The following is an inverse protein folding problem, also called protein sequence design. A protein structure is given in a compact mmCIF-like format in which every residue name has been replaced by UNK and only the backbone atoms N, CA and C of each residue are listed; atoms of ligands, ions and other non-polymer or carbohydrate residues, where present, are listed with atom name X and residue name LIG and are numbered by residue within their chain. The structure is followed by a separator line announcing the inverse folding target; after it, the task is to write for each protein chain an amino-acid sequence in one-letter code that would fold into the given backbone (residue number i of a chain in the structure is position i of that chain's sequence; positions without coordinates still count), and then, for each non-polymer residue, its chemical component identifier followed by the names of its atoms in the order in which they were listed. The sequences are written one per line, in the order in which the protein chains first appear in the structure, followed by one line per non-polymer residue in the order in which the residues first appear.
data_IF_207622155300
#
_entry.id   IF_207622155300
#
_cell.length_a   1.000
_cell.length_b   1.000
_cell.length_c   1.000
_cell.angle_alpha   90.00
_cell.angle_beta   90.00
_cell.angle_gamma   90.00
#
_symmetry.space_group_name_H-M   'P 1'
#
loop_
_entity.id
_entity.type
_entity.pdbx_description
1 polymer ?
#
# COMPACT_ATOMS: atom_id res chain seq x y z
N UNK A 1 2.32 -1.14 20.51
CA UNK A 1 2.79 -0.85 18.41
C UNK A 1 2.43 -2.19 18.12
N UNK A 2 1.93 -2.87 18.63
CA UNK A 2 1.41 -4.50 18.18
C UNK A 2 -0.36 -3.75 17.44
N UNK A 3 -1.02 -2.95 18.71
CA UNK A 3 -1.82 -2.51 18.37
C UNK A 3 -1.48 -1.52 17.04
N UNK A 4 -1.02 -0.50 17.25
CA UNK A 4 -0.94 0.73 16.39
C UNK A 4 -0.55 -0.10 15.05
N UNK A 5 0.65 -0.71 14.76
CA UNK A 5 1.19 -1.07 13.71
C UNK A 5 -0.18 -2.00 13.05
N UNK A 6 -0.95 -2.45 13.73
CA UNK A 6 -2.24 -3.32 13.00
C UNK A 6 -3.20 -2.70 12.57
N UNK A 7 -3.25 -1.53 13.50
CA UNK A 7 -4.38 -0.61 13.11
C UNK A 7 -4.37 -0.06 11.67
N UNK A 8 -3.19 0.26 11.25
CA UNK A 8 -2.57 1.02 9.84
C UNK A 8 -2.09 0.22 9.03
N UNK A 9 -1.32 -1.00 9.35
CA UNK A 9 -0.97 -2.07 8.40
C UNK A 9 -1.72 -3.11 7.85
N UNK A 10 -2.38 -3.41 8.99
CA UNK A 10 -3.60 -4.41 8.77
C UNK A 10 -4.90 -3.81 8.06
N UNK A 11 -5.32 -3.15 9.10
CA UNK A 11 -7.28 -3.18 8.88
C UNK A 11 -7.38 -1.73 7.87
N UNK A 12 -6.37 -0.78 8.22
CA UNK A 12 -6.27 0.17 6.93
C UNK A 12 -5.92 -0.14 5.61
N UNK A 13 -5.33 -0.77 5.74
CA UNK A 13 -4.69 -0.76 4.76
C UNK A 13 -5.11 -2.22 3.79
N UNK A 14 -5.85 -3.05 4.40
CA UNK A 14 -7.07 -3.90 3.62
C UNK A 14 -7.97 -3.23 3.13
N UNK A 15 -8.42 -2.06 3.80
CA UNK A 15 -9.49 -1.20 3.17
C UNK A 15 -9.52 -0.81 1.74
N UNK A 16 -7.69 0.00 2.08
CA UNK A 16 -7.70 0.68 0.75
C UNK A 16 -6.98 0.04 -0.58
N UNK A 17 -6.64 -0.92 -0.09
CA UNK A 17 -6.56 -2.31 -1.43
C UNK A 17 -8.08 -3.09 -1.56
N UNK A 18 -8.77 -3.03 -0.43
CA UNK A 18 -10.27 -3.47 -1.33
C UNK A 18 -10.76 -1.63 -1.98
N UNK A 19 -10.87 -0.41 -1.74
CA UNK A 19 -10.91 0.13 -2.70
C UNK A 19 -9.74 -0.08 -4.33
N UNK A 20 -8.51 -0.45 -4.15
CA UNK A 20 -8.01 -0.21 -5.05
C UNK A 20 -8.33 -1.69 -5.94
N UNK A 21 -8.82 -2.85 -5.68
CA UNK A 21 -9.31 -4.06 -6.47
C UNK A 21 -10.57 -3.70 -7.05
N UNK A 22 -11.79 -2.81 -6.41
CA UNK A 22 -12.98 -2.28 -6.55
C UNK A 22 -12.79 -1.78 -7.66
N UNK A 23 -12.03 -0.16 -7.41
CA UNK A 23 -12.59 0.71 -8.66
C UNK A 23 -11.41 0.92 -9.69
N UNK A 24 -10.38 -0.02 -9.57
CA UNK A 24 -9.27 -0.23 -10.91
C UNK A 24 -10.04 -0.61 -12.00
N UNK A 25 -10.52 -1.75 -11.45
CA UNK A 25 -10.82 -2.66 -12.59
C UNK A 25 -12.11 -2.06 -13.38
N UNK A 26 -13.08 -1.76 -12.50
CA UNK A 26 -14.24 -1.10 -12.77
C UNK A 26 -13.93 0.65 -13.71
N UNK A 27 -12.99 1.15 -13.38
CA UNK A 27 -12.29 2.44 -14.52
C UNK A 27 -11.72 1.90 -15.61
N UNK A 28 -10.97 0.93 -15.22
CA UNK A 28 -10.17 0.47 -16.49
C UNK A 28 -11.05 -0.33 -17.49
N UNK A 29 -12.77 -0.15 -17.03
CA UNK A 29 -13.11 -1.58 -17.72
C UNK A 29 -12.15 -2.45 -18.22
N UNK A 30 -11.66 -2.95 -17.30
CA UNK A 30 -10.63 -4.16 -17.49
C UNK A 30 -10.97 -5.32 -16.18
N UNK A 31 -11.07 -6.63 -16.14
CA UNK A 31 -10.83 -7.62 -15.41
C UNK A 31 -9.60 -7.13 -14.64
N UNK A 32 -9.42 -7.58 -13.20
CA UNK A 32 -8.09 -7.98 -12.28
C UNK A 32 -6.83 -8.67 -13.07
N UNK A 33 -5.88 -8.15 -13.75
CA UNK A 33 -5.13 -8.91 -14.29
C UNK A 33 -4.63 -10.44 -13.39
N UNK A 34 -4.73 -10.97 -12.44
CA UNK A 34 -4.83 -12.06 -11.60
C UNK A 34 -5.26 -12.36 -10.72
N UNK A 35 -6.45 -12.71 -10.50
CA UNK A 35 -7.27 -13.15 -9.72
C UNK A 35 -6.62 -14.12 -8.33
N UNK A 36 -5.54 -14.96 -8.51
CA UNK A 36 -4.94 -16.24 -8.15
C UNK A 36 -4.00 -15.29 -7.25
N UNK A 37 -3.16 -13.93 -7.74
CA UNK A 37 -2.01 -12.75 -7.23
C UNK A 37 -2.62 -12.22 -6.11
N UNK A 38 -4.29 -11.67 -6.48
CA UNK A 38 -5.04 -10.97 -5.53
C UNK A 38 -5.18 -11.73 -3.95
N UNK A 39 -5.43 -13.29 -4.05
CA UNK A 39 -5.99 -14.20 -3.49
C UNK A 39 -4.50 -13.94 -2.31
N UNK A 40 -3.20 -14.16 -2.70
CA UNK A 40 -1.97 -14.67 -2.48
C UNK A 40 -1.66 -13.05 -1.82
N UNK A 41 -1.67 -11.90 -2.51
CA UNK A 41 -1.53 -10.48 -1.81
C UNK A 41 -2.54 -10.65 -0.69
N UNK A 42 -3.38 -10.61 -0.56
CA UNK A 42 -4.45 -10.53 0.61
C UNK A 42 -3.97 -11.26 1.94
N UNK A 43 -3.87 -12.47 1.52
CA UNK A 43 -3.68 -13.65 2.61
C UNK A 43 -2.45 -13.31 3.25
N UNK A 44 -1.22 -13.46 2.66
CA UNK A 44 0.10 -13.30 2.77
C UNK A 44 0.63 -11.68 3.42
N UNK A 45 -0.25 -10.61 3.12
CA UNK A 45 -0.43 -9.35 3.61
C UNK A 45 -1.02 -9.96 5.03
N UNK A 46 -2.17 -10.09 5.04
CA UNK A 46 -3.01 -10.34 6.50
C UNK A 46 -2.11 -10.96 7.43
N UNK A 47 -1.23 -12.33 7.47
CA UNK A 47 -0.87 -13.36 8.25
C UNK A 47 0.72 -12.27 8.54
N UNK A 48 1.46 -11.61 7.04
CA UNK A 48 2.81 -11.49 7.63
C UNK A 48 2.95 -9.56 8.58
N UNK A 49 1.53 -9.11 7.91
CA UNK A 49 1.42 -7.82 8.57
C UNK A 49 1.46 -7.76 10.32
N UNK A 50 0.80 -9.04 10.73
CA UNK A 50 0.57 -9.40 12.56
C UNK A 50 1.75 -9.21 13.24
N UNK A 51 2.71 -9.94 12.64
CA UNK A 51 3.88 -9.85 13.24
C UNK A 51 5.04 -8.75 13.20
N UNK A 52 5.05 -8.10 12.05
CA UNK A 52 5.96 -7.07 12.02
C UNK A 52 5.95 -5.84 12.52
N UNK A 53 5.15 -5.50 13.74
CA UNK A 53 4.98 -4.31 14.13
C UNK A 53 6.24 -4.04 15.26
N UNK A 54 6.71 -4.93 15.79
CA UNK A 54 7.85 -4.84 16.66
C UNK A 54 9.04 -3.88 15.95
N UNK A 55 8.96 -3.91 14.70
CA UNK A 55 10.27 -3.28 13.49
C UNK A 55 9.72 -1.59 13.56
N UNK A 56 9.13 -0.76 14.93
CA UNK A 56 8.97 0.17 14.92
C UNK A 56 9.73 0.58 16.69
N UNK A 57 9.76 -0.32 16.90
CA UNK A 57 10.78 -0.60 18.53
C UNK A 57 12.09 -1.39 18.22
N UNK A 58 13.02 -1.57 17.23
CA UNK A 58 14.37 -1.58 16.92
C UNK A 58 15.52 -0.40 18.09
N UNK A 59 16.44 -1.11 18.53
CA UNK A 59 16.94 -0.39 19.57
C UNK A 59 16.10 0.16 20.98
N UNK A 60 15.21 -0.49 20.98
CA UNK A 60 14.34 0.00 22.17
C UNK A 60 14.53 -1.38 23.83
N UNK A 61 14.12 -0.83 24.54
CA UNK A 61 13.92 -2.34 25.60
C UNK A 61 13.27 -3.41 25.57
N UNK A 62 12.99 -3.54 24.00
CA UNK A 62 12.22 -4.79 24.05
C UNK A 62 13.23 -6.22 23.20
N UNK A 63 12.78 -7.32 24.03
CA UNK A 63 13.90 -8.21 23.47
C UNK A 63 14.36 -8.57 22.47
N UNK A 64 15.41 -9.12 22.34
CA UNK A 64 16.33 -9.39 20.69
C UNK A 64 15.51 -9.61 20.10
N UNK A 65 15.38 -11.03 20.49
CA UNK A 65 14.18 -12.23 19.76
C UNK A 65 12.83 -11.25 18.85
N UNK A 66 12.36 -10.58 20.08
CA UNK A 66 10.99 -10.20 19.61
C UNK A 66 11.13 -8.73 18.08
N UNK A 67 12.53 -7.98 18.31
CA UNK A 67 13.04 -6.84 17.27
C UNK A 67 13.60 -7.62 15.89
N UNK A 68 13.75 -8.65 16.45
CA UNK A 68 14.70 -10.23 15.00
C UNK A 68 13.27 -10.49 14.66
N UNK A 69 12.19 -10.86 15.04
CA UNK A 69 10.40 -11.31 14.86
C UNK A 69 10.32 -10.00 13.63
N UNK A 70 10.34 -8.83 14.14
CA UNK A 70 9.48 -7.73 13.28
C UNK A 70 10.66 -7.29 12.03
N UNK A 71 11.64 -7.52 12.32
CA UNK A 71 12.46 -7.43 11.35
C UNK A 71 12.02 -8.31 9.90
N UNK A 72 12.30 -9.95 10.27
CA UNK A 72 11.80 -10.63 9.72
C UNK A 72 10.80 -10.74 8.95
N UNK A 73 10.09 -10.41 9.73
CA UNK A 73 8.58 -10.47 9.07
C UNK A 73 7.95 -9.06 7.93
N UNK A 74 9.22 -7.83 8.53
CA UNK A 74 8.92 -7.20 7.90
C UNK A 74 9.59 -6.78 6.39
N UNK A 75 10.84 -7.95 6.29
CA UNK A 75 11.32 -8.14 4.77
C UNK A 75 10.58 -8.84 4.21
N UNK A 76 10.11 -9.95 5.06
CA UNK A 76 8.53 -10.72 3.91
C UNK A 76 7.55 -9.96 3.68
N UNK A 77 7.00 -8.83 4.10
CA UNK A 77 5.79 -7.90 3.45
C UNK A 77 6.49 -7.61 2.19
N UNK A 78 7.85 -7.27 1.57
CA UNK A 78 8.00 -7.18 0.42
C UNK A 78 7.05 -7.84 -0.74
N UNK A 79 7.27 -9.57 -0.18
CA UNK A 79 6.84 -9.82 -1.43
C UNK A 79 4.85 -10.03 -1.83
N UNK A 80 4.37 -9.74 -0.89
CA UNK A 80 2.65 -9.62 -1.07
C UNK A 80 2.36 -8.40 -1.16
N UNK A 81 3.44 -7.24 -1.02
CA UNK A 81 3.21 -5.72 -1.54
C UNK A 81 3.36 -5.54 -2.75
N UNK A 82 4.41 -5.90 -3.11
CA UNK A 82 4.93 -6.14 -4.42
C UNK A 82 3.66 -6.47 -5.62
N UNK A 83 3.36 -8.12 -5.05
CA UNK A 83 2.51 -8.84 -5.76
C UNK A 83 1.18 -7.82 -6.17
N UNK A 84 0.73 -7.10 -4.84
CA UNK A 84 -0.52 -6.29 -5.10
C UNK A 84 0.08 -5.02 -6.46
N UNK A 85 1.00 -4.46 -6.11
CA UNK A 85 1.80 -3.28 -6.90
C UNK A 85 1.30 -3.94 -8.51
N UNK A 86 2.16 -5.19 -8.83
CA UNK A 86 2.63 -5.57 -10.19
C UNK A 86 0.61 -5.73 -10.40
N UNK A 87 -0.13 -6.56 -9.69
CA UNK A 87 -1.52 -7.10 -9.98
C UNK A 87 -2.33 -5.64 -10.76
N UNK A 88 -2.24 -4.28 -9.50
CA UNK A 88 -2.56 -3.42 -9.77
C UNK A 88 -2.46 -2.80 -11.36
N UNK A 89 -1.13 -2.55 -11.37
CA UNK A 89 -0.22 -1.83 -12.77
C UNK A 89 -0.83 -3.26 -13.61
N UNK A 90 -0.78 -4.35 -13.84
CA UNK A 90 -0.50 -5.00 -14.98
C UNK A 90 -2.27 -4.90 -15.24
N UNK A 91 -2.74 -4.49 -14.58
CA UNK A 91 -4.71 -4.59 -14.80
C UNK A 91 -4.76 -3.50 -15.88
N UNK A 92 -4.00 -2.69 -16.27
CA UNK A 92 -4.20 -1.57 -17.44
C UNK A 92 -3.20 -2.19 -18.38
N UNK A 93 -2.81 -3.33 -18.36
CA UNK A 93 -1.95 -3.74 -19.62
C UNK A 93 -2.79 -4.11 -20.67
N UNK A 94 -2.88 -2.94 -21.93
CA UNK A 94 -3.34 -2.90 -22.86
C UNK A 94 -4.72 -1.71 -22.68
N UNK A 95 -4.44 -0.82 -21.90
CA UNK A 95 -5.13 0.17 -21.41
C UNK A 95 -4.76 1.76 -20.91
N UNK A 96 -3.28 1.91 -21.27
CA UNK A 96 -2.10 2.33 -20.60
C UNK A 96 -2.38 4.13 -21.09
N UNK A 97 -2.88 4.27 -22.64
CA UNK A 97 -3.20 5.17 -23.21
C UNK A 97 -4.31 6.06 -22.49
N UNK A 98 -5.68 5.39 -21.64
CA UNK A 98 -6.45 5.86 -21.42
C UNK A 98 -6.01 6.67 -19.93
N UNK A 99 -4.88 6.68 -19.35
CA UNK A 99 -4.22 7.74 -18.58
C UNK A 99 -3.96 9.22 -18.98
N UNK A 100 -3.85 9.21 -20.45
CA UNK A 100 -3.94 10.57 -20.80
C UNK A 100 -5.23 11.42 -20.32
N UNK A 101 -6.05 10.87 -20.33
CA UNK A 101 -7.40 11.99 -20.67
C UNK A 101 -7.75 11.36 -19.06
N UNK A 102 -8.12 10.15 -18.38
CA UNK A 102 -8.94 9.91 -17.36
C UNK A 102 -8.37 10.28 -15.81
N UNK A 103 -8.75 10.91 -14.98
CA UNK A 103 -8.20 11.67 -13.80
C UNK A 103 -8.05 10.32 -12.62
N UNK A 104 -9.33 10.06 -12.59
CA UNK A 104 -9.60 8.92 -11.67
C UNK A 104 -8.42 7.50 -11.98
N UNK A 105 -7.90 7.39 -13.11
CA UNK A 105 -6.98 6.03 -13.00
C UNK A 105 -5.36 7.24 -12.80
N UNK A 106 -5.40 8.51 -13.24
CA UNK A 106 -4.11 9.04 -12.56
C UNK A 106 -3.65 9.23 -11.28
N UNK A 107 -4.98 9.32 -10.60
CA UNK A 107 -5.11 8.96 -9.32
C UNK A 107 -4.75 7.53 -8.42
N UNK A 108 -5.31 6.86 -9.28
CA UNK A 108 -5.13 4.94 -8.73
C UNK A 108 -3.49 4.80 -9.20
N UNK A 109 -2.83 4.96 -10.32
CA UNK A 109 -1.40 4.40 -10.98
C UNK A 109 -0.36 5.37 -10.11
N UNK A 110 -0.63 6.56 -9.60
CA UNK A 110 0.20 7.33 -8.34
C UNK A 110 -0.03 6.62 -7.50
N UNK A 111 -1.05 5.85 -7.00
CA UNK A 111 -1.73 5.06 -5.74
C UNK A 111 -0.41 4.11 -6.11
N UNK A 112 -0.98 3.40 -6.68
CA UNK A 112 -0.48 2.12 -6.31
C UNK A 112 1.20 2.41 -6.61
N UNK A 113 1.80 3.18 -7.26
CA UNK A 113 3.19 2.69 -7.55
C UNK A 113 3.75 3.28 -6.32
N UNK A 114 3.35 4.53 -5.72
CA UNK A 114 4.00 4.89 -3.84
C UNK A 114 2.97 3.31 -2.93
N UNK A 115 2.30 3.19 -3.36
CA UNK A 115 2.14 1.51 -2.59
C UNK A 115 3.54 0.81 -2.78
N UNK A 116 4.00 0.95 -3.82
CA UNK A 116 4.90 -0.32 -4.52
C UNK A 116 6.40 0.53 -3.68
N UNK A 117 6.78 2.09 -3.78
CA UNK A 117 7.90 2.35 -2.98
C UNK A 117 7.72 2.54 -1.86
N UNK A 118 6.96 2.69 -1.11
CA UNK A 118 6.48 2.55 0.14
C UNK A 118 7.00 1.31 1.14
N UNK A 119 6.19 0.21 0.70
CA UNK A 119 6.35 -1.07 1.24
C UNK A 119 7.27 -2.19 0.53
N UNK A 120 8.52 -0.90 -0.15
CA UNK A 120 9.61 -1.80 -0.36
C UNK A 120 10.64 -0.74 0.49
N UNK A 121 10.56 0.30 0.67
CA UNK A 121 11.38 1.31 2.20
C UNK A 121 10.95 0.81 3.38
N UNK A 122 9.66 0.53 3.98
CA UNK A 122 9.47 -0.15 4.96
C UNK A 122 10.01 -1.23 5.37
N UNK A 123 10.01 -2.36 4.81
CA UNK A 123 10.61 -3.49 4.83
C UNK A 123 12.97 -2.79 5.10
N UNK A 124 12.95 -2.19 3.70
CA UNK A 124 14.69 -1.99 3.98
C UNK A 124 14.22 -0.98 5.32
N UNK A 125 14.02 -0.20 5.91
CA UNK A 125 14.21 0.36 7.08
C UNK A 125 13.84 -0.53 8.45
N UNK A 126 13.08 -1.17 8.40
CA UNK A 126 13.12 -2.47 9.12
C UNK A 126 15.04 -3.58 9.64
N UNK A 127 15.42 -3.43 8.43
CA UNK A 127 16.54 -4.01 8.16
C UNK A 127 17.65 -3.09 9.80
N UNK A 128 18.17 -3.86 10.48
CA UNK A 128 18.87 -2.89 11.77
C UNK A 128 19.81 -2.43 10.99
N UNK A 129 20.52 -2.56 10.59
CA UNK A 129 21.60 -1.53 10.06
C UNK A 129 21.42 -0.48 9.04
N UNK A 130 19.77 -0.47 8.46
CA UNK A 130 19.34 0.80 7.96
C UNK A 130 18.67 1.52 8.98
N UNK A 131 18.46 1.18 9.42
CA UNK A 131 17.45 1.18 11.04
C UNK A 131 18.15 2.61 11.32
N UNK A 132 19.11 1.60 12.02
CA UNK A 132 20.61 3.06 12.67
C UNK A 132 20.26 4.10 12.35
N UNK A 133 20.37 4.08 10.69
CA UNK A 133 20.74 5.44 10.11
C UNK A 133 19.01 6.28 9.66
N UNK A 134 18.13 5.96 9.96
CA UNK A 134 16.98 6.35 9.42
C UNK A 134 16.00 6.16 10.55
N UNK A 135 16.04 5.80 11.78
CA UNK A 135 14.93 5.94 12.96
C UNK A 135 15.20 7.21 13.78
N UNK A 136 14.42 7.89 13.63
CA UNK A 136 14.20 9.45 14.41
C UNK A 136 14.99 9.83 13.49
N UNK A 137 15.02 9.97 12.23
CA UNK A 137 14.68 11.32 10.88
C UNK A 137 13.92 11.36 10.07
N UNK A 138 14.08 12.76 9.44
CA UNK A 138 13.53 12.90 8.54
C UNK A 138 12.98 11.41 7.23
N UNK A 139 14.35 10.72 6.96
CA UNK A 139 13.74 9.64 6.38
C UNK A 139 12.50 8.56 6.43
N UNK A 140 12.34 8.74 8.19
CA UNK A 140 10.92 7.91 8.63
C UNK A 140 9.82 8.83 8.06
N UNK A 141 9.95 9.83 8.31
CA UNK A 141 8.87 11.29 7.37
C UNK A 141 8.28 11.11 6.62
N UNK A 142 9.57 11.14 5.69
CA UNK A 142 9.25 10.78 3.61
C UNK A 142 8.78 9.17 3.82
N UNK A 143 9.24 8.24 4.50
CA UNK A 143 8.50 6.92 4.11
C UNK A 143 7.01 7.43 4.81
N UNK A 144 6.50 7.41 5.78
CA UNK A 144 4.86 7.78 6.21
C UNK A 144 4.41 8.43 5.09
N UNK A 145 4.90 9.66 4.83
CA UNK A 145 4.61 10.77 4.10
C UNK A 145 3.86 9.82 2.99
N UNK A 146 5.10 9.21 2.05
CA UNK A 146 5.19 8.42 0.40
C UNK A 146 3.83 7.02 0.98
N UNK A 147 3.52 6.58 1.70
CA UNK A 147 2.26 5.85 2.75
C UNK A 147 0.95 6.25 2.63
N UNK A 148 1.26 7.42 3.72
CA UNK A 148 0.45 8.16 3.57
C UNK A 148 -0.44 9.41 2.85
N UNK A 149 0.58 9.75 2.23
CA UNK A 149 -0.19 11.06 0.41
C UNK A 149 0.05 10.09 -0.48
N UNK A 150 1.34 9.55 -0.89
CA UNK A 150 1.25 8.56 -2.15
C UNK A 150 0.05 8.19 -2.07
N UNK A 151 0.29 6.96 -1.63
CA UNK A 151 -0.50 5.57 -1.68
C UNK A 151 -2.09 5.86 -1.09
N UNK A 152 -2.28 6.45 0.50
CA UNK A 152 -3.75 6.46 0.71
C UNK A 152 -4.07 7.78 0.47
N UNK A 153 -4.04 8.72 0.51
CA UNK A 153 -4.90 9.96 -0.11
C UNK A 153 -4.62 10.14 -1.63
N UNK A 154 -4.10 9.58 -2.69
CA UNK A 154 -4.53 9.38 -3.83
C UNK A 154 -5.32 8.55 -4.52
N UNK A 155 -5.23 7.42 -3.74
CA UNK A 155 -6.41 6.09 -3.66
C UNK A 155 -7.96 6.50 -3.13
N UNK A 156 -8.10 7.27 -2.41
CA UNK A 156 -9.29 7.61 -1.61
C UNK A 156 -9.36 8.71 -2.32
N UNK A 157 -8.59 10.04 -3.04
CA UNK A 157 -9.35 10.97 -3.64
C UNK A 157 -9.86 10.38 -5.28
N UNK A 158 -8.92 9.34 -6.29
CA UNK A 158 -9.71 8.81 -6.90
C UNK A 158 -10.71 7.78 -6.82
N UNK A 159 -11.28 7.46 -5.41
CA UNK A 159 -12.43 6.63 -5.55
C UNK A 159 -13.44 7.85 -4.99
N UNK A 160 -13.36 9.15 -4.53
CA UNK A 160 -14.38 10.11 -4.36
C UNK A 160 -14.69 10.86 -5.90
N UNK A 161 -13.65 10.38 -6.87
CA UNK A 161 -13.76 11.47 -7.89
C UNK A 161 -14.23 10.08 -8.51
N UNK A 162 -14.03 9.02 -8.32
CA UNK A 162 -15.28 8.12 -8.77
C UNK A 162 -16.64 7.92 -8.41
N UNK A 163 -16.91 8.13 -7.13
CA UNK A 163 -18.33 7.87 -6.46
C UNK A 163 -18.70 9.45 -6.20
N UNK A 164 -18.49 10.48 -5.94
CA UNK A 164 -19.37 11.27 -5.90
C UNK A 164 -20.45 12.00 -7.09
N UNK A 165 -19.78 12.05 -8.45
CA UNK A 165 -20.90 12.06 -9.76
C UNK A 165 -21.57 11.11 -9.28
N UNK A 166 -21.74 9.98 -9.29
CA UNK A 166 -22.93 8.83 -9.44
C UNK A 166 -24.08 9.40 -8.11
N UNK A 167 -23.30 9.30 -7.33
CA UNK A 167 -24.15 9.60 -6.12
C UNK A 167 -25.07 10.87 -5.87
N UNK A 168 -24.59 11.94 -6.31
CA UNK A 168 -25.36 13.24 -7.10
C UNK A 168 -25.87 13.37 -7.74
N UNK A 169 -25.72 12.41 -9.23
CA UNK A 169 -26.25 12.17 -10.65
C UNK A 169 -25.54 13.29 -11.03
N UNK A 170 -24.37 13.55 -11.07
CA UNK A 170 -23.52 14.33 -11.72
C UNK A 170 -22.75 13.49 -13.00
N UNK A 171 -22.33 13.96 -14.11
CA UNK A 171 -21.63 13.46 -15.48
C UNK A 171 -20.38 13.50 -14.80
N UNK A 172 -19.66 14.58 -13.93
CA UNK A 172 -18.18 14.82 -13.47
C UNK A 172 -17.73 15.36 -12.51
N UNK A 173 -16.67 15.30 -12.16
CA UNK A 173 -16.49 16.16 -10.57
C UNK A 173 -15.50 17.42 -11.36
N UNK A 174 -14.95 17.40 -12.95
CA UNK A 174 -14.38 18.34 -12.74
C UNK A 174 -15.13 18.51 -14.69
#
# INVERSE_FOLDING_TARGET
WWYGHNAVGFFLTAGFLGIMYYFLPKQAQLPIYSYRLSILHFWTLVFLYIWAGPHHLLYTALPDWTQTLGMTFSVMLLVPSWGGMVNGLMTLKGAWDKLRTDPILKFMVVAISFYGMSTFEGPMMAIRTVNALSHYTDWGIGHVHSGALGWVAMISIGALYYMIPRVFGKKEMY
#
